data_IF_520152540981
#
_entry.id   IF_520152540981
#
_cell.length_a   1.000
_cell.length_b   1.000
_cell.length_c   1.000
_cell.angle_alpha   90.00
_cell.angle_beta   90.00
_cell.angle_gamma   90.00
#
_symmetry.space_group_name_H-M   'P 1'
#
loop_
_entity.id
_entity.type
_entity.pdbx_description
1 polymer ?
#
# COMPACT_ATOMS: atom_id res chain seq x y z
N UNK A 1 66.75 -19.35 -45.88
CA UNK A 1 66.46 -19.28 -44.32
C UNK A 1 65.71 -17.84 -44.11
N UNK A 2 66.23 -17.34 -44.76
CA UNK A 2 65.94 -15.88 -44.38
C UNK A 2 64.19 -15.46 -45.29
N UNK A 3 64.25 -16.31 -46.55
CA UNK A 3 62.79 -15.97 -46.95
C UNK A 3 61.56 -17.01 -46.15
N UNK A 4 62.08 -17.73 -45.70
CA UNK A 4 60.85 -18.92 -44.85
C UNK A 4 60.47 -18.16 -43.59
N UNK A 5 61.27 -17.69 -43.00
CA UNK A 5 61.00 -16.86 -41.43
C UNK A 5 60.65 -15.85 -41.91
N UNK A 6 60.53 -14.75 -42.98
CA UNK A 6 59.57 -13.48 -43.24
C UNK A 6 58.58 -13.97 -44.12
N UNK A 7 58.15 -15.30 -44.03
CA UNK A 7 56.93 -16.19 -44.60
C UNK A 7 55.73 -16.43 -43.75
N UNK A 8 56.84 -16.89 -42.82
CA UNK A 8 56.15 -17.31 -41.68
C UNK A 8 55.69 -16.38 -40.86
N UNK A 9 56.25 -15.00 -40.65
CA UNK A 9 56.16 -13.75 -39.97
C UNK A 9 54.57 -13.24 -40.41
N UNK A 10 54.79 -12.91 -41.72
CA UNK A 10 53.83 -12.65 -42.62
C UNK A 10 52.36 -13.29 -42.21
N UNK A 11 52.64 -14.82 -42.54
CA UNK A 11 51.12 -15.72 -41.92
C UNK A 11 51.02 -15.48 -40.52
N UNK A 12 52.00 -15.28 -39.67
CA UNK A 12 51.65 -15.22 -38.27
C UNK A 12 50.55 -13.84 -38.00
N UNK A 13 51.19 -12.55 -38.47
CA UNK A 13 50.82 -11.28 -38.55
C UNK A 13 49.17 -11.08 -38.98
N UNK A 14 48.92 -11.62 -40.45
CA UNK A 14 47.35 -12.09 -40.68
C UNK A 14 46.51 -12.99 -39.69
N UNK A 15 47.16 -14.10 -39.23
CA UNK A 15 46.31 -14.58 -38.20
C UNK A 15 45.99 -13.91 -37.12
N UNK A 16 46.52 -13.26 -36.63
CA UNK A 16 46.25 -12.28 -35.33
C UNK A 16 46.03 -10.96 -35.74
N UNK A 17 45.89 -11.07 -37.20
CA UNK A 17 44.76 -9.67 -37.15
C UNK A 17 43.12 -10.36 -37.62
N UNK A 18 43.12 -11.25 -38.20
CA UNK A 18 41.97 -12.09 -38.62
C UNK A 18 41.75 -12.11 -36.97
N UNK A 19 41.78 -12.74 -35.90
CA UNK A 19 41.77 -13.15 -34.80
C UNK A 19 41.06 -12.26 -34.18
N UNK A 20 41.57 -11.10 -34.09
CA UNK A 20 41.61 -9.71 -33.49
C UNK A 20 39.98 -9.55 -33.77
N UNK A 21 39.63 -9.11 -35.25
CA UNK A 21 38.98 -8.64 -36.13
C UNK A 21 37.42 -9.43 -35.45
N UNK A 22 37.23 -10.78 -35.94
CA UNK A 22 36.98 -11.97 -35.13
C UNK A 22 36.17 -11.63 -34.09
N UNK A 23 36.97 -11.30 -32.49
CA UNK A 23 36.71 -11.03 -31.59
C UNK A 23 35.88 -9.93 -31.52
N UNK A 24 36.47 -9.01 -32.17
CA UNK A 24 35.92 -7.57 -32.47
C UNK A 24 34.48 -7.52 -32.58
N UNK A 25 34.39 -8.72 -34.02
CA UNK A 25 32.94 -8.73 -34.13
C UNK A 25 32.02 -9.62 -33.46
N UNK A 26 32.84 -11.11 -32.27
CA UNK A 26 31.72 -11.04 -31.74
C UNK A 26 31.60 -10.26 -29.95
N UNK A 27 31.88 -9.15 -29.86
CA UNK A 27 31.79 -8.09 -28.38
C UNK A 27 30.70 -7.13 -29.52
N UNK A 28 30.68 -7.22 -30.40
CA UNK A 28 29.55 -6.19 -31.04
C UNK A 28 28.17 -6.73 -31.31
N UNK A 29 28.36 -8.11 -31.20
CA UNK A 29 26.91 -8.95 -31.65
C UNK A 29 26.43 -9.42 -30.15
N UNK A 30 27.33 -9.94 -29.34
CA UNK A 30 26.88 -9.71 -27.88
C UNK A 30 26.70 -8.80 -26.99
N UNK A 31 27.16 -7.10 -27.14
CA UNK A 31 26.73 -6.13 -26.88
C UNK A 31 25.37 -5.46 -27.54
N UNK A 32 25.02 -6.25 -28.90
CA UNK A 32 24.14 -5.74 -29.14
C UNK A 32 22.41 -6.54 -29.06
N UNK A 33 23.01 -7.65 -28.12
CA UNK A 33 22.06 -8.71 -27.93
C UNK A 33 22.13 -8.03 -26.28
N UNK A 34 22.69 -7.57 -25.88
CA UNK A 34 22.90 -7.53 -24.27
C UNK A 34 22.06 -6.10 -24.21
N UNK A 35 22.01 -4.94 -25.00
CA UNK A 35 20.90 -3.74 -25.51
C UNK A 35 19.83 -4.20 -25.57
N UNK A 36 19.44 -4.98 -26.44
CA UNK A 36 18.21 -5.36 -26.61
C UNK A 36 17.59 -5.58 -26.13
N UNK A 37 18.10 -6.71 -24.84
CA UNK A 37 17.29 -7.41 -23.96
C UNK A 37 17.09 -6.41 -23.28
N UNK A 38 17.83 -5.31 -22.47
CA UNK A 38 17.61 -4.40 -21.78
C UNK A 38 16.55 -3.43 -21.89
N UNK A 39 16.63 -3.08 -23.33
CA UNK A 39 15.32 -2.39 -24.03
C UNK A 39 14.29 -2.99 -23.83
N UNK A 40 14.24 -4.51 -24.38
CA UNK A 40 13.24 -5.10 -24.32
C UNK A 40 12.51 -5.36 -23.02
N UNK A 41 13.43 -5.16 -21.89
CA UNK A 41 13.13 -5.61 -20.17
C UNK A 41 12.35 -4.04 -20.17
N UNK A 42 13.18 -3.06 -20.03
CA UNK A 42 12.21 -1.85 -20.45
C UNK A 42 10.76 -0.80 -20.55
N UNK A 43 11.21 -1.88 -21.70
CA UNK A 43 9.80 -2.10 -22.58
C UNK A 43 8.96 -2.65 -21.82
N UNK A 44 9.07 -4.03 -21.83
CA UNK A 44 8.17 -4.87 -20.78
C UNK A 44 7.81 -4.19 -19.16
N UNK A 45 8.54 -3.72 -18.38
CA UNK A 45 7.96 -3.27 -17.37
C UNK A 45 7.43 -2.12 -17.22
N UNK A 46 8.02 -1.41 -18.44
CA UNK A 46 6.58 0.42 -18.72
C UNK A 46 5.38 -0.58 -19.05
N UNK A 47 4.66 -1.33 -19.91
CA UNK A 47 3.52 -2.10 -20.32
C UNK A 47 3.25 -2.45 -18.76
N UNK A 48 4.09 -3.44 -18.19
CA UNK A 48 2.99 -3.92 -16.97
C UNK A 48 2.65 -2.75 -16.06
N UNK A 49 3.24 -1.65 -15.78
CA UNK A 49 2.79 -0.40 -15.06
C UNK A 49 1.75 0.26 -15.36
N UNK A 50 1.72 0.39 -16.88
CA UNK A 50 0.48 0.85 -17.54
C UNK A 50 -0.69 -0.30 -17.41
N UNK A 51 -0.83 -1.16 -17.57
CA UNK A 51 -1.75 -2.30 -17.49
C UNK A 51 -2.37 -2.55 -15.80
N UNK A 52 -1.19 -2.11 -15.24
CA UNK A 52 -1.81 -1.98 -13.58
C UNK A 52 -2.51 -1.24 -13.44
N UNK A 53 -1.85 0.04 -13.69
CA UNK A 53 -3.02 1.43 -13.66
C UNK A 53 -3.92 1.37 -14.01
N UNK A 54 -4.27 0.55 -15.41
CA UNK A 54 -5.00 1.05 -16.06
C UNK A 54 -6.35 -0.33 -15.37
N UNK A 55 -6.13 -1.33 -15.14
CA UNK A 55 -6.46 -2.40 -14.02
C UNK A 55 -6.90 -1.96 -12.78
N UNK A 56 -6.36 -0.88 -12.18
CA UNK A 56 -6.67 -0.25 -11.06
C UNK A 56 -7.71 0.94 -11.47
N UNK A 57 -7.61 1.58 -12.28
CA UNK A 57 -8.48 2.86 -12.49
C UNK A 57 -9.95 1.86 -12.80
N UNK A 58 -9.87 0.86 -13.80
CA UNK A 58 -11.16 -0.04 -14.16
C UNK A 58 -12.00 -0.02 -12.80
N UNK A 59 -10.39 -1.12 -11.69
CA UNK A 59 -11.40 -1.61 -10.51
C UNK A 59 -11.97 0.17 -9.49
N UNK A 60 -11.35 0.91 -9.35
CA UNK A 60 -11.71 2.29 -8.74
C UNK A 60 -13.63 2.53 -9.17
N UNK A 61 -13.48 2.64 -10.91
CA UNK A 61 -14.78 2.84 -11.95
C UNK A 61 -15.52 1.97 -11.63
N UNK A 62 -15.16 0.67 -11.40
CA UNK A 62 -16.17 -0.18 -11.05
C UNK A 62 -17.06 -0.04 -10.25
N UNK A 63 -15.99 0.09 -8.70
CA UNK A 63 -16.74 0.06 -7.48
C UNK A 63 -17.52 1.21 -7.15
N UNK A 64 -17.05 2.80 -7.70
CA UNK A 64 -17.79 3.54 -8.28
C UNK A 64 -19.33 3.72 -8.62
N UNK A 65 -18.92 3.21 -9.86
CA UNK A 65 -20.45 2.44 -10.51
C UNK A 65 -21.35 1.64 -10.05
N UNK A 66 -20.54 0.54 -9.25
CA UNK A 66 -21.56 -0.33 -8.14
C UNK A 66 -22.15 0.39 -7.02
N UNK A 67 -21.25 1.50 -6.42
CA UNK A 67 -22.05 2.38 -5.29
C UNK A 67 -23.21 3.02 -5.69
N UNK A 68 -22.98 3.60 -7.02
CA UNK A 68 -24.51 4.58 -7.26
C UNK A 68 -25.60 4.11 -7.51
N UNK A 69 -26.21 2.88 -7.47
CA UNK A 69 -27.04 2.37 -7.88
C UNK A 69 -27.69 1.75 -6.99
N UNK A 70 -27.03 1.49 -5.81
CA UNK A 70 -27.12 0.86 -3.94
C UNK A 70 -27.45 2.34 -3.82
N UNK A 71 -27.13 3.69 -3.89
CA UNK A 71 -27.43 5.01 -2.91
C UNK A 71 -28.67 5.50 -3.57
N UNK A 72 -28.94 4.72 -4.72
CA UNK A 72 -30.00 5.70 -5.88
C UNK A 72 -31.12 4.72 -5.06
N UNK A 73 -31.36 3.60 -4.91
CA UNK A 73 -32.13 2.40 -4.08
C UNK A 73 -32.17 2.55 -2.42
N UNK A 74 -31.24 3.06 -2.14
CA UNK A 74 -30.76 3.25 -0.76
C UNK A 74 -31.81 4.25 0.07
N UNK A 75 -31.91 5.68 -1.19
CA UNK A 75 -32.43 6.74 -0.75
C UNK A 75 -33.82 6.83 -0.45
N UNK A 76 -34.16 6.40 -1.27
CA UNK A 76 -36.06 6.28 -1.68
C UNK A 76 -36.66 5.30 -0.20
N UNK A 77 -35.87 4.06 -0.24
CA UNK A 77 -36.60 3.26 1.15
C UNK A 77 -36.53 3.59 2.24
N UNK A 78 -35.46 4.73 2.30
CA UNK A 78 -35.34 4.88 3.40
C UNK A 78 -36.38 6.24 3.95
N UNK A 79 -36.55 7.08 2.83
CA UNK A 79 -37.76 7.86 2.71
C UNK A 79 -38.93 6.98 2.94
N UNK A 80 -39.27 6.49 2.24
CA UNK A 80 -40.52 5.55 2.41
C UNK A 80 -40.96 4.74 3.87
N UNK A 81 -39.81 4.64 4.44
CA UNK A 81 -39.70 3.95 5.87
C UNK A 81 -40.47 5.31 6.70
N UNK A 82 -40.31 6.61 6.69
CA UNK A 82 -40.73 7.31 7.89
C UNK A 82 -42.20 7.93 7.36
N UNK A 83 -43.20 7.56 6.20
CA UNK A 83 -44.21 7.58 6.20
C UNK A 83 -45.13 6.50 6.43
N UNK A 84 -45.93 6.64 7.29
CA UNK A 84 -47.06 5.68 7.35
C UNK A 84 -46.88 4.40 6.92
N UNK A 85 -46.15 3.55 7.24
CA UNK A 85 -45.75 2.48 6.51
C UNK A 85 -46.39 1.15 7.12
N UNK A 86 -47.40 0.14 6.70
CA UNK A 86 -47.45 -1.42 7.63
C UNK A 86 -46.71 -1.83 8.51
N UNK A 87 -46.56 -2.55 9.55
CA UNK A 87 -45.21 -2.59 10.72
C UNK A 87 -44.18 -4.00 9.74
N UNK A 88 -45.31 -4.88 9.06
CA UNK A 88 -44.74 -5.78 8.15
C UNK A 88 -43.65 -5.32 6.93
N UNK A 89 -44.00 -4.41 6.36
CA UNK A 89 -43.58 -3.56 5.60
C UNK A 89 -42.00 -2.86 5.91
N UNK A 90 -42.50 -2.21 6.54
CA UNK A 90 -41.12 -1.46 7.50
C UNK A 90 -40.40 -2.85 8.23
N UNK A 91 -40.47 -3.70 8.87
CA UNK A 91 -39.58 -4.89 8.73
C UNK A 91 -38.61 -5.13 7.34
N UNK A 92 -38.79 -5.04 6.86
CA UNK A 92 -38.96 -5.75 5.18
C UNK A 92 -38.50 -5.12 5.03
N UNK A 93 -38.17 -3.33 4.77
CA UNK A 93 -37.64 -2.33 4.26
C UNK A 93 -36.52 -1.88 5.27
N UNK A 94 -36.40 -2.02 6.55
CA UNK A 94 -35.25 -1.82 7.78
C UNK A 94 -34.36 -3.12 7.61
N UNK A 95 -34.79 -4.29 6.99
CA UNK A 95 -33.66 -5.53 6.68
C UNK A 95 -32.79 -5.11 5.07
N UNK A 96 -33.98 -4.53 3.69
CA UNK A 96 -33.08 -4.24 3.12
C UNK A 96 -32.10 -2.85 3.18
N UNK A 97 -32.66 -2.05 4.03
CA UNK A 97 -31.69 -1.17 4.18
C UNK A 97 -30.09 -1.88 4.69
N UNK A 98 -30.51 -2.61 5.77
CA UNK A 98 -29.59 -2.64 6.95
C UNK A 98 -28.30 -3.41 5.44
N UNK A 99 -28.95 -4.16 5.11
CA UNK A 99 -28.16 -4.89 4.08
C UNK A 99 -27.16 -4.28 3.40
N UNK A 100 -28.40 -3.14 2.28
CA UNK A 100 -27.06 -2.10 1.74
C UNK A 100 -26.25 -1.39 2.47
N UNK A 101 -27.18 -0.96 3.60
CA UNK A 101 -25.55 -0.55 4.73
C UNK A 101 -24.10 -1.34 4.86
N UNK A 102 -24.84 -2.14 4.73
CA UNK A 102 -23.69 -3.33 5.01
C UNK A 102 -22.94 -3.56 3.58
N UNK A 103 -23.30 -3.41 2.69
CA UNK A 103 -22.61 -4.07 1.52
C UNK A 103 -22.11 -2.73 1.34
N UNK A 104 -22.29 -1.04 1.39
CA UNK A 104 -21.59 0.01 1.05
C UNK A 104 -20.45 -0.17 2.28
N UNK A 105 -20.59 -0.78 3.29
CA UNK A 105 -19.33 -0.94 4.38
C UNK A 105 -18.45 -1.89 3.53
N UNK A 106 -19.11 -2.63 2.91
CA UNK A 106 -18.03 -3.71 2.57
C UNK A 106 -17.45 -3.74 1.49
N UNK A 107 -17.72 -2.42 0.06
CA UNK A 107 -17.16 -2.07 -0.84
C UNK A 107 -16.21 -0.95 -0.43
N UNK A 108 -16.68 0.12 0.54
CA UNK A 108 -15.73 0.61 0.81
C UNK A 108 -14.26 0.23 1.42
N UNK A 109 -14.03 -1.27 2.24
CA UNK A 109 -13.68 -1.85 2.68
C UNK A 109 -12.54 -2.28 1.64
N UNK A 110 -13.04 -2.66 0.27
CA UNK A 110 -12.45 -3.25 -0.23
C UNK A 110 -11.58 -2.19 -1.00
N UNK A 111 -12.54 -1.02 -1.49
CA UNK A 111 -12.03 0.11 -2.24
C UNK A 111 -10.77 0.25 -1.53
N UNK A 112 -10.57 0.57 0.02
CA UNK A 112 -9.56 1.07 1.11
C UNK A 112 -8.29 -0.41 0.90
N UNK A 113 -8.66 -1.27 0.70
CA UNK A 113 -8.03 -2.74 0.23
C UNK A 113 -7.33 -2.45 -0.65
N UNK A 114 -7.68 -2.12 -1.76
CA UNK A 114 -6.68 -2.41 -3.25
C UNK A 114 -5.92 -0.84 -2.95
N UNK A 115 -6.46 0.58 -2.61
CA UNK A 115 -5.87 1.70 -2.66
C UNK A 115 -4.36 1.41 -2.02
N UNK A 116 -4.52 0.63 -0.50
CA UNK A 116 -3.51 0.59 0.39
C UNK A 116 -2.65 -0.56 -0.82
N UNK A 117 -2.95 -1.73 -1.66
CA UNK A 117 -2.10 -2.43 -2.49
C UNK A 117 -1.74 -1.25 -3.57
N UNK A 118 -1.99 -0.69 -4.20
CA UNK A 118 -1.80 0.25 -5.20
C UNK A 118 -0.63 1.38 -4.93
N UNK A 119 -0.39 1.97 -3.54
CA UNK A 119 0.49 2.94 -2.91
C UNK A 119 1.67 2.14 -2.95
N UNK A 120 2.00 0.67 -2.42
CA UNK A 120 3.03 0.15 -2.48
C UNK A 120 4.51 -0.01 -3.91
N UNK A 121 3.60 0.87 -4.99
CA UNK A 121 4.65 0.49 -5.99
C UNK A 121 5.67 1.39 -6.38
N UNK A 122 5.57 3.05 -5.90
CA UNK A 122 6.98 3.45 -5.42
C UNK A 122 7.42 3.96 -3.96
N UNK A 123 8.47 2.85 -3.41
CA UNK A 123 9.10 3.52 -2.09
C UNK A 123 9.78 4.41 -1.98
N UNK A 124 9.00 5.31 -1.46
CA UNK A 124 9.91 7.10 -0.90
C UNK A 124 10.41 6.80 0.44
N UNK A 125 11.49 6.03 0.47
CA UNK A 125 12.26 5.98 1.97
C UNK A 125 12.85 6.90 2.52
N UNK A 126 12.96 7.39 3.80
CA UNK A 126 13.32 8.61 3.98
C UNK A 126 13.79 8.33 5.69
N UNK A 127 14.48 9.09 6.40
CA UNK A 127 14.98 9.23 7.52
C UNK A 127 14.08 9.71 8.29
N UNK A 128 13.56 9.16 9.86
CA UNK A 128 12.18 10.01 10.39
C UNK A 128 12.66 9.76 11.94
N UNK A 129 12.47 10.75 13.25
CA UNK A 129 12.23 10.60 13.92
C UNK A 129 10.67 9.47 14.78
N UNK A 130 11.14 8.55 15.23
CA UNK A 130 9.63 7.67 15.24
C UNK A 130 8.86 8.28 16.41
N UNK A 131 9.31 8.84 17.27
CA UNK A 131 8.43 9.31 18.20
C UNK A 131 7.36 10.60 17.80
N UNK A 132 7.93 11.29 17.48
CA UNK A 132 7.49 12.76 16.77
C UNK A 132 6.27 12.17 15.32
N UNK A 133 6.88 10.95 15.20
CA UNK A 133 5.87 10.85 13.33
C UNK A 133 4.73 9.97 14.07
N UNK A 134 5.30 9.23 15.42
CA UNK A 134 3.54 8.58 16.01
C UNK A 134 3.11 9.16 16.68
N UNK A 135 3.63 10.12 17.76
CA UNK A 135 2.65 11.45 18.10
C UNK A 135 2.02 12.48 17.25
N UNK A 136 2.08 12.19 16.08
CA UNK A 136 1.64 13.45 15.20
C UNK A 136 0.09 12.16 14.50
N UNK A 137 0.58 11.42 14.64
CA UNK A 137 -0.79 10.05 14.06
C UNK A 137 -1.51 10.06 14.92
N UNK A 138 -0.77 9.71 16.20
CA UNK A 138 -2.21 9.64 17.06
C UNK A 138 -2.67 11.16 17.81
N UNK A 139 -2.15 12.25 17.60
CA UNK A 139 -2.94 13.72 18.14
C UNK A 139 -3.50 13.42 17.17
N UNK A 140 -3.64 13.25 15.51
CA UNK A 140 -4.33 13.43 14.39
C UNK A 140 -5.96 12.57 14.62
N UNK A 141 -5.66 11.46 15.47
CA UNK A 141 -6.80 10.68 15.53
C UNK A 141 -7.45 11.03 17.68
N UNK A 142 -7.23 12.11 17.84
CA UNK A 142 -7.72 12.18 19.06
C UNK A 142 -8.67 12.78 19.07
N UNK A 143 -9.21 13.72 18.02
CA UNK A 143 -10.83 14.05 17.61
C UNK A 143 -11.62 12.91 17.73
N UNK A 144 -11.30 12.09 16.68
CA UNK A 144 -12.49 10.95 16.36
C UNK A 144 -12.25 9.71 17.05
N UNK A 145 -10.98 9.79 18.31
CA UNK A 145 -11.45 8.89 19.68
C UNK A 145 -12.52 9.56 20.64
N UNK A 146 -12.47 11.29 20.30
CA UNK A 146 -13.19 11.82 21.48
C UNK A 146 -14.40 11.51 21.44
N UNK A 147 -15.31 11.69 19.87
CA UNK A 147 -16.71 11.79 19.65
C UNK A 147 -16.73 10.43 19.90
N UNK A 148 -15.83 9.35 19.87
CA UNK A 148 -16.09 7.66 20.27
C UNK A 148 -16.29 7.97 21.61
N UNK A 149 -15.93 8.68 22.84
CA UNK A 149 -15.75 8.75 23.99
C UNK A 149 -14.81 8.21 24.55
N UNK A 150 -13.68 7.81 23.68
CA UNK A 150 -12.40 7.10 24.65
C UNK A 150 -11.72 8.15 24.45
N UNK A 151 -10.98 7.95 25.60
CA UNK A 151 -9.44 8.47 25.69
C UNK A 151 -8.58 7.69 25.04
N UNK A 152 -7.91 8.92 23.64
CA UNK A 152 -6.69 7.93 22.79
C UNK A 152 -5.32 8.79 23.72
N UNK A 153 -4.14 7.59 23.95
CA UNK A 153 -2.89 8.54 24.62
C UNK A 153 -1.65 7.48 24.02
N UNK A 154 -0.63 8.33 23.99
CA UNK A 154 0.58 7.51 23.63
C UNK A 154 1.51 7.40 24.78
N UNK A 155 2.35 6.25 24.22
CA UNK A 155 3.34 6.13 25.20
C UNK A 155 4.64 5.56 24.59
N UNK A 156 6.01 6.03 24.51
CA UNK A 156 7.18 5.80 23.97
C UNK A 156 7.97 5.04 25.09
N UNK A 157 8.25 3.39 24.20
CA UNK A 157 9.37 2.83 24.99
C UNK A 157 10.94 3.15 25.07
N UNK A 158 11.24 3.96 24.61
CA UNK A 158 12.28 4.78 24.36
C UNK A 158 12.08 6.00 24.11
N UNK A 159 13.58 6.68 24.21
CA UNK A 159 13.75 8.13 24.54
C UNK A 159 13.72 9.17 23.02
N UNK A 160 14.34 8.42 22.04
CA UNK A 160 14.74 8.69 20.65
C UNK A 160 14.83 7.69 19.95
N UNK A 161 14.57 7.73 18.78
CA UNK A 161 14.50 6.54 17.90
C UNK A 161 14.39 7.29 16.45
N UNK A 162 15.19 7.13 15.58
CA UNK A 162 15.46 6.95 13.90
C UNK A 162 15.23 6.05 12.89
N UNK A 163 14.69 6.31 12.49
CA UNK A 163 13.77 5.02 11.44
C UNK A 163 13.63 5.00 9.82
N UNK A 164 13.81 4.60 9.31
CA UNK A 164 14.07 4.24 7.68
C UNK A 164 12.52 4.15 7.45
N UNK A 165 12.01 4.40 6.31
CA UNK A 165 10.73 4.02 6.24
C UNK A 165 9.88 5.18 5.08
N UNK A 166 8.79 4.49 4.85
CA UNK A 166 8.14 5.04 3.88
C UNK A 166 7.15 6.07 4.51
N UNK A 167 6.77 7.45 4.16
CA UNK A 167 6.07 8.20 5.53
C UNK A 167 4.42 7.68 5.17
N UNK A 168 4.51 7.63 3.69
CA UNK A 168 2.87 7.87 2.72
C UNK A 168 2.55 6.40 2.96
N UNK A 169 3.04 5.14 3.28
CA UNK A 169 2.64 3.98 3.44
C UNK A 169 2.41 3.68 4.45
N UNK A 170 3.15 4.06 5.65
CA UNK A 170 3.22 3.12 6.85
C UNK A 170 2.11 4.54 7.64
N UNK A 171 2.30 5.72 7.31
CA UNK A 171 0.58 6.66 8.18
C UNK A 171 -0.67 5.65 7.95
N UNK A 172 -1.00 5.61 6.71
CA UNK A 172 -2.27 4.90 6.70
C UNK A 172 -2.54 3.87 7.39
N UNK A 173 -1.19 3.02 7.37
CA UNK A 173 -1.50 1.65 8.38
C UNK A 173 -1.41 2.08 9.90
N UNK A 174 -0.80 2.94 10.18
CA UNK A 174 -0.93 3.65 11.96
C UNK A 174 -2.52 3.92 12.06
N UNK A 175 -3.10 4.94 11.17
CA UNK A 175 -3.76 5.37 11.36
C UNK A 175 -4.92 4.37 11.29
N UNK A 176 -5.06 3.35 10.44
CA UNK A 176 -6.14 2.06 10.52
C UNK A 176 -6.26 1.24 11.84
N UNK A 177 -5.04 1.09 11.97
CA UNK A 177 -4.80 0.29 13.33
C UNK A 177 -5.11 1.18 14.81
N UNK A 178 -5.21 2.08 14.56
CA UNK A 178 -5.48 3.01 15.73
C UNK A 178 -7.01 3.27 15.67
N UNK A 179 -7.46 3.31 14.16
CA UNK A 179 -8.70 3.28 14.10
C UNK A 179 -9.69 1.90 14.49
N UNK A 180 -9.37 1.04 14.26
CA UNK A 180 -9.98 -0.28 14.19
C UNK A 180 -9.96 -0.68 15.97
N UNK A 181 -9.05 -0.37 16.94
CA UNK A 181 -9.19 -0.23 18.37
C UNK A 181 -10.11 0.90 18.88
N UNK A 182 -10.27 1.77 18.04
CA UNK A 182 -11.20 2.59 18.72
C UNK A 182 -12.73 2.29 18.38
N UNK A 183 -12.72 1.56 16.95
CA UNK A 183 -14.52 1.14 16.67
C UNK A 183 -14.67 -0.04 17.18
N UNK A 184 -13.49 -0.90 17.38
CA UNK A 184 -14.18 -2.53 18.31
C UNK A 184 -13.60 -2.45 19.54
N UNK A 185 -13.18 -1.01 20.53
CA UNK A 185 -13.14 -1.04 21.88
C UNK A 185 -14.30 -0.97 21.98
N UNK A 186 -14.97 -2.09 23.51
CA UNK A 186 -16.37 -1.92 24.46
C UNK A 186 -16.38 -1.15 25.03
N UNK A 187 -17.81 -0.81 24.90
CA UNK A 187 -18.60 0.58 26.08
C UNK A 187 -17.89 0.78 27.23
N UNK A 188 -17.30 -0.25 28.01
CA UNK A 188 -16.56 -0.15 28.79
C UNK A 188 -14.96 0.73 28.94
N UNK A 189 -14.16 0.01 27.60
CA UNK A 189 -13.09 1.05 27.25
C UNK A 189 -12.91 2.36 27.15
N UNK A 190 -12.88 3.31 28.34
CA UNK A 190 -12.86 4.49 28.44
C UNK A 190 -11.69 5.27 27.93
N UNK A 191 -10.48 3.91 27.98
CA UNK A 191 -9.04 4.63 27.51
C UNK A 191 -8.30 3.63 26.85
N UNK A 192 -7.45 3.79 25.48
CA UNK A 192 -6.49 3.48 24.50
C UNK A 192 -5.31 3.84 24.62
N UNK A 193 -4.12 3.62 24.94
CA UNK A 193 -2.79 3.60 25.13
C UNK A 193 -2.27 2.77 23.73
N UNK A 194 -1.96 3.60 22.64
CA UNK A 194 -1.30 3.71 21.40
C UNK A 194 0.54 3.43 22.27
N UNK A 195 1.41 2.23 22.38
CA UNK A 195 2.44 2.01 22.41
C UNK A 195 3.01 1.66 21.51
N UNK A 196 4.43 2.30 21.66
CA UNK A 196 5.17 2.29 20.40
C UNK A 196 6.83 1.64 21.10
N UNK A 197 7.48 0.29 20.86
CA UNK A 197 9.12 0.06 21.39
C UNK A 197 9.53 -0.26 19.96
N UNK A 198 10.99 0.42 20.51
CA UNK A 198 11.85 0.27 19.35
C UNK A 198 13.13 -0.47 19.77
N UNK A 199 13.53 -1.63 18.52
CA UNK A 199 15.16 -2.32 19.07
C UNK A 199 16.16 -1.98 18.04
N UNK A 200 16.80 -2.86 18.24
CA UNK A 200 18.33 -2.47 17.13
C UNK A 200 17.88 -3.08 15.74
N UNK A 201 16.59 -4.14 15.82
CA UNK A 201 16.33 -4.71 14.35
C UNK A 201 15.01 -4.32 13.81
N UNK A 202 13.74 -3.96 14.68
CA UNK A 202 12.74 -3.84 14.53
C UNK A 202 11.98 -2.30 15.65
N UNK A 203 10.89 -2.12 15.06
CA UNK A 203 10.20 -1.18 15.65
C UNK A 203 8.68 -2.10 15.93
N UNK A 204 7.95 -1.85 17.03
CA UNK A 204 6.75 -2.58 17.55
C UNK A 204 5.61 -1.78 18.08
N UNK A 205 4.66 -1.38 16.90
CA UNK A 205 3.48 -0.67 17.68
C UNK A 205 2.24 -1.75 18.18
N UNK A 206 1.90 -1.08 19.64
CA UNK A 206 1.02 -2.19 20.37
C UNK A 206 0.04 -1.42 20.82
N UNK A 207 -1.44 -1.78 20.66
CA UNK A 207 -2.20 -1.42 21.68
C UNK A 207 -3.00 -2.12 22.91
N UNK A 208 -3.31 -0.91 24.07
CA UNK A 208 -3.60 -1.72 25.27
C UNK A 208 -5.08 -0.76 25.27
N UNK A 209 -6.16 -1.62 25.73
CA UNK A 209 -7.07 -1.27 25.85
C UNK A 209 -6.83 -1.48 27.77
N UNK A 210 -7.33 -0.24 28.41
CA UNK A 210 -7.96 -0.04 29.51
C UNK A 210 -8.71 0.00 30.32
N UNK A 211 -9.56 -0.98 30.48
CA UNK A 211 -10.77 -1.41 31.45
C UNK A 211 -10.59 -0.62 33.16
N UNK A 212 -10.96 0.55 33.51
CA UNK A 212 -10.70 0.34 34.53
C UNK A 212 -11.99 -0.78 35.59
N UNK A 213 -11.22 -1.47 36.40
CA UNK A 213 -11.67 -2.84 37.35
C UNK A 213 -12.45 -1.46 38.51
N UNK A 214 -13.84 -1.65 38.71
CA UNK A 214 -14.80 -1.09 39.25
C UNK A 214 -14.49 -1.46 40.49
N UNK A 215 -13.41 -0.62 41.56
CA UNK A 215 -13.51 -0.27 43.00
C UNK A 215 -14.82 -0.16 43.76
#
# INVERSE_FOLDING_TARGET
MKYLMITSLFVSIIDANIFHQSHFFLLLTAGGISLYWLLSHFLTLHKEIKILKEEHQYFMDSFQSIRNPITLVHTPLRAACDDSCPEDIKKMLSLVIRNIDCLDEHLTKLMNLRHLLIYSKQMDIAEYELGNFINNRVHSLKKFATDKRIKLEIKTEFNYASVWFDQSKISPIIDKFIKNAIEHSKPEDKRIIFSISSNSEHWEPKIRNYHPIHD
#
